data_IF_991588603211
#
_entry.id   IF_991588603211
#
_cell.length_a   1.000
_cell.length_b   1.000
_cell.length_c   1.000
_cell.angle_alpha   90.00
_cell.angle_beta   90.00
_cell.angle_gamma   90.00
#
_symmetry.space_group_name_H-M   'P 1'
#
loop_
_entity.id
_entity.type
_entity.pdbx_description
1 polymer ?
#
# COMPACT_ATOMS: atom_id res chain seq x y z
N UNK A 1 23.49 -0.10 0.59
CA UNK A 1 22.06 0.74 0.36
C UNK A 1 20.84 -0.35 0.62
N UNK A 2 20.57 -1.58 -0.72
CA UNK A 2 19.84 -3.06 -0.65
C UNK A 2 19.17 -3.27 0.87
N UNK A 3 20.32 -3.07 1.47
CA UNK A 3 19.94 -3.81 2.94
C UNK A 3 18.77 -2.58 4.15
N UNK A 4 18.73 -1.70 3.55
CA UNK A 4 18.53 -0.52 4.38
C UNK A 4 16.97 -0.73 3.55
N UNK A 5 16.78 -0.26 2.61
CA UNK A 5 15.61 -0.63 1.77
C UNK A 5 14.63 -1.73 2.29
N UNK A 6 15.34 -3.01 2.00
CA UNK A 6 14.69 -4.00 2.43
C UNK A 6 13.91 -4.16 4.15
N UNK A 7 14.74 -3.41 4.95
CA UNK A 7 14.12 -3.02 6.49
C UNK A 7 13.27 -2.07 6.28
N UNK A 8 13.71 -0.93 5.37
CA UNK A 8 12.40 0.18 5.24
C UNK A 8 10.75 -0.45 4.91
N UNK A 9 10.97 -1.23 3.55
CA UNK A 9 9.88 -2.13 3.11
C UNK A 9 9.36 -3.14 4.42
N UNK A 10 10.11 -3.94 4.60
CA UNK A 10 9.73 -4.66 5.62
C UNK A 10 8.51 -4.20 7.01
N UNK A 11 9.36 -2.97 7.49
CA UNK A 11 8.37 -2.08 8.26
C UNK A 11 7.30 -1.44 7.86
N UNK A 12 7.27 -0.78 6.71
CA UNK A 12 5.96 -0.13 5.89
C UNK A 12 5.14 -1.56 5.42
N UNK A 13 5.58 -2.47 5.08
CA UNK A 13 4.39 -3.47 4.84
C UNK A 13 3.73 -4.42 6.11
N UNK A 14 4.55 -4.08 7.23
CA UNK A 14 4.49 -4.54 8.63
C UNK A 14 3.19 -3.57 9.45
N UNK A 15 3.47 -2.35 8.64
CA UNK A 15 2.25 -1.54 9.33
C UNK A 15 1.08 -1.73 8.20
N UNK A 16 1.21 -1.87 6.95
CA UNK A 16 -0.15 -1.99 6.86
C UNK A 16 -0.64 -3.91 6.95
N UNK A 17 0.19 -4.81 7.74
CA UNK A 17 0.00 -6.36 7.82
C UNK A 17 -1.07 -5.83 8.85
N UNK A 18 -1.38 -5.03 9.87
CA UNK A 18 -2.17 -4.41 10.55
C UNK A 18 -3.58 -4.74 10.07
N UNK A 19 -3.79 -4.88 8.85
CA UNK A 19 -5.47 -4.62 8.06
C UNK A 19 -5.59 -6.25 7.30
N UNK A 20 -5.94 -6.27 6.45
CA UNK A 20 -6.68 -7.90 6.18
C UNK A 20 -5.77 -7.25 4.40
N UNK A 21 -4.39 -7.03 5.14
CA UNK A 21 -3.52 -6.61 3.27
C UNK A 21 -3.18 -7.83 2.49
N UNK A 22 -3.14 -8.96 3.45
CA UNK A 22 -3.32 -10.50 2.35
C UNK A 22 -4.63 -10.66 1.53
N UNK A 23 -5.94 -10.39 2.41
CA UNK A 23 -6.79 -10.67 1.82
C UNK A 23 -6.78 -9.47 0.40
N UNK A 24 -6.51 -8.19 0.26
CA UNK A 24 -6.42 -7.29 -0.85
C UNK A 24 -5.36 -7.68 -1.60
N UNK A 25 -4.27 -8.24 -1.28
CA UNK A 25 -3.73 -8.96 -2.48
C UNK A 25 -3.59 -10.16 -3.00
N UNK A 26 -4.81 -11.13 -2.78
CA UNK A 26 -5.37 -11.95 -3.37
C UNK A 26 -6.63 -11.11 -3.98
N UNK A 27 -7.12 -9.91 -4.17
CA UNK A 27 -8.33 -9.46 -4.24
C UNK A 27 -8.51 -9.47 -6.20
N UNK A 28 -9.34 -9.43 -6.42
CA UNK A 28 -9.58 -8.90 -7.83
C UNK A 28 -9.44 -7.61 -8.19
N UNK A 29 -9.60 -6.14 -7.28
CA UNK A 29 -9.52 -5.19 -7.57
C UNK A 29 -7.74 -4.70 -7.16
N UNK A 30 -7.16 -5.69 -6.72
CA UNK A 30 -5.35 -5.52 -6.75
C UNK A 30 -5.18 -6.53 -8.12
N UNK A 31 -5.40 -7.72 -8.90
CA UNK A 31 -5.61 -7.67 -9.68
C UNK A 31 -5.71 -7.22 -10.83
N UNK A 32 -6.31 -5.93 -11.01
CA UNK A 32 -6.68 -4.80 -11.87
C UNK A 32 -5.97 -3.45 -11.55
N UNK A 33 -5.80 -3.68 -10.40
CA UNK A 33 -4.99 -2.09 -9.97
C UNK A 33 -3.28 -2.91 -10.58
N UNK A 34 -2.83 -4.06 -10.73
CA UNK A 34 -1.56 -4.48 -11.73
C UNK A 34 -1.55 -4.79 -12.43
N UNK A 35 -2.83 -4.81 -13.40
CA UNK A 35 -3.11 -4.30 -14.91
C UNK A 35 -2.85 -3.17 -14.97
N UNK A 36 -3.30 -2.11 -14.69
CA UNK A 36 -3.43 -0.70 -14.78
C UNK A 36 -2.01 0.17 -15.13
N UNK A 37 -1.34 -0.70 -14.13
CA UNK A 37 0.00 -0.23 -13.13
C UNK A 37 1.37 -0.88 -14.46
N UNK A 38 1.04 -1.86 -15.00
CA UNK A 38 1.67 -2.84 -16.17
C UNK A 38 2.82 -3.32 -15.24
N UNK A 39 2.72 -4.18 -14.09
CA UNK A 39 3.06 -4.98 -12.81
C UNK A 39 2.73 -6.36 -12.46
N UNK A 40 1.49 -6.85 -13.79
CA UNK A 40 1.12 -8.39 -13.42
C UNK A 40 2.25 -9.33 -13.70
N UNK A 41 3.10 -9.59 -14.38
CA UNK A 41 4.24 -10.24 -14.67
C UNK A 41 5.47 -9.99 -13.22
N UNK A 42 5.72 -9.18 -12.75
CA UNK A 42 6.41 -8.94 -11.93
C UNK A 42 5.96 -9.50 -10.29
N UNK A 43 4.74 -9.22 -10.37
CA UNK A 43 4.14 -9.67 -9.13
C UNK A 43 3.92 -11.09 -9.35
N UNK A 44 3.35 -11.70 -10.25
CA UNK A 44 3.40 -13.08 -10.40
C UNK A 44 4.50 -13.91 -10.18
N UNK A 45 5.90 -13.46 -10.65
CA UNK A 45 6.99 -14.07 -10.31
C UNK A 45 7.71 -13.72 -8.86
N UNK A 46 6.74 -13.10 -8.15
CA UNK A 46 7.78 -12.56 -6.86
C UNK A 46 6.87 -13.40 -6.25
N UNK A 47 5.49 -13.50 -6.35
CA UNK A 47 4.18 -14.68 -5.63
C UNK A 47 4.56 -15.76 -5.80
N UNK A 48 4.80 -16.50 -6.91
CA UNK A 48 5.53 -17.99 -7.27
C UNK A 48 6.47 -18.36 -6.07
N UNK A 49 7.83 -17.61 -6.51
CA UNK A 49 9.03 -17.14 -6.13
C UNK A 49 8.51 -17.69 -4.27
N UNK A 50 7.83 -17.27 -3.38
CA UNK A 50 7.63 -16.88 -2.38
C UNK A 50 6.85 -18.28 -1.54
N UNK A 51 6.11 -19.04 -2.94
CA UNK A 51 5.31 -19.49 -2.68
C UNK A 51 6.15 -21.38 -2.67
N UNK A 52 6.93 -21.36 -3.44
CA UNK A 52 7.93 -22.07 -3.26
C UNK A 52 9.21 -22.34 -2.33
N UNK A 53 9.00 -21.32 -0.95
CA UNK A 53 10.23 -21.11 0.05
C UNK A 53 9.41 -21.96 1.05
N UNK A 54 10.37 -22.79 1.08
CA UNK A 54 9.33 -24.09 2.73
C UNK A 54 9.92 -23.55 3.88
N UNK A 55 10.28 -22.37 4.25
CA UNK A 55 10.12 -21.65 5.50
C UNK A 55 8.51 -20.56 5.54
N UNK A 56 7.89 -20.74 4.61
CA UNK A 56 6.90 -19.54 4.83
C UNK A 56 5.98 -19.89 4.30
N UNK A 57 4.67 -20.03 5.03
CA UNK A 57 3.36 -20.28 4.81
C UNK A 57 2.04 -19.06 4.86
N UNK A 58 1.13 -20.13 3.73
CA UNK A 58 -0.23 -19.16 3.99
C UNK A 58 0.40 -17.71 3.90
N UNK A 59 0.04 -16.81 4.78
CA UNK A 59 -0.31 -15.30 4.65
C UNK A 59 1.16 -15.15 5.13
N UNK A 60 2.24 -15.61 5.07
CA UNK A 60 3.51 -15.48 5.78
C UNK A 60 4.28 -15.00 4.08
N UNK A 61 4.24 -16.10 3.00
CA UNK A 61 4.59 -16.08 1.81
C UNK A 61 3.60 -15.17 0.76
N UNK A 62 2.73 -14.48 1.72
CA UNK A 62 1.64 -13.41 0.47
C UNK A 62 2.44 -12.12 1.05
N UNK A 63 2.89 -11.33 2.19
CA UNK A 63 3.84 -11.16 2.68
C UNK A 63 4.71 -10.55 1.87
N UNK A 64 5.64 -11.88 2.43
CA UNK A 64 6.73 -11.97 1.63
C UNK A 64 7.30 -11.42 0.57
N UNK A 65 6.07 -12.16 -0.52
CA UNK A 65 6.02 -12.07 -2.01
C UNK A 65 5.97 -10.21 -2.30
N UNK A 66 5.08 -9.59 -1.76
CA UNK A 66 4.89 -8.08 -1.62
C UNK A 66 6.19 -7.29 -0.94
N UNK A 67 6.95 -7.45 0.26
CA UNK A 67 8.11 -6.92 -0.09
C UNK A 67 9.03 -7.32 -1.08
N UNK A 68 9.15 -8.41 -1.71
CA UNK A 68 9.77 -8.58 -2.69
C UNK A 68 9.50 -7.98 -4.29
N UNK A 69 8.08 -7.91 -4.46
CA UNK A 69 7.85 -6.97 -5.43
C UNK A 69 7.67 -5.44 -5.21
N UNK A 70 7.24 -4.90 -4.13
CA UNK A 70 7.67 -3.79 -3.42
C UNK A 70 9.22 -3.32 -4.10
N UNK A 71 10.49 -4.33 -3.52
CA UNK A 71 11.77 -3.70 -3.84
C UNK A 71 11.82 -3.72 -5.55
N UNK A 72 11.20 -4.72 -5.94
CA UNK A 72 11.42 -4.82 -7.78
C UNK A 72 11.33 -3.24 -7.94
N UNK A 73 9.53 -2.79 -7.56
CA UNK A 73 9.39 -1.88 -8.09
C UNK A 73 10.18 -0.37 -8.00
N UNK A 74 10.61 -0.24 -6.99
CA UNK A 74 11.52 0.30 -6.66
C UNK A 74 12.65 0.67 -7.17
N UNK A 75 13.04 -0.50 -7.38
CA UNK A 75 14.36 -0.24 -8.20
C UNK A 75 14.05 -0.22 -9.98
N UNK A 76 13.28 -1.01 -10.17
CA UNK A 76 12.70 -0.85 -11.52
C UNK A 76 12.33 0.78 -12.21
N UNK A 77 11.55 1.13 -11.30
CA UNK A 77 10.32 2.11 -11.38
C UNK A 77 10.57 3.18 -10.19
N UNK A 78 11.84 3.47 -9.61
CA UNK A 78 11.71 4.44 -8.70
C UNK A 78 11.29 6.04 -8.52
N UNK A 79 11.30 6.52 -9.10
CA UNK A 79 10.92 8.30 -9.47
C UNK A 79 8.99 7.83 -9.57
N UNK A 80 8.72 6.48 -9.99
CA UNK A 80 6.85 6.33 -9.81
C UNK A 80 6.75 5.87 -8.45
N UNK A 81 7.56 5.78 -7.70
CA UNK A 81 7.21 4.23 -6.89
C UNK A 81 6.26 5.48 -5.58
N UNK A 82 6.39 6.56 -5.21
CA UNK A 82 5.16 7.19 -4.44
C UNK A 82 4.27 7.24 -5.20
N UNK A 83 3.95 7.63 -6.07
CA UNK A 83 2.71 8.19 -6.96
C UNK A 83 1.65 6.00 -6.90
N UNK A 84 2.92 5.15 -7.56
CA UNK A 84 2.28 3.75 -7.62
C UNK A 84 1.82 3.43 -5.74
N UNK A 85 2.80 4.31 -4.74
CA UNK A 85 2.57 3.15 -3.44
C UNK A 85 1.17 4.25 -2.92
N UNK A 86 0.98 5.55 -3.44
CA UNK A 86 -0.31 6.47 -3.21
C UNK A 86 -1.87 5.69 -3.30
N UNK A 87 -1.34 4.72 -5.09
CA UNK A 87 -2.95 4.60 -6.24
C UNK A 87 -3.18 3.08 -5.17
N UNK A 88 -2.30 2.60 -4.90
CA UNK A 88 -2.10 1.34 -3.94
C UNK A 88 -2.73 1.55 -2.94
N UNK A 89 -2.47 2.43 -1.71
CA UNK A 89 -3.16 2.80 -0.62
C UNK A 89 -4.43 3.04 -0.82
N UNK A 90 -4.84 4.27 -1.90
CA UNK A 90 -6.05 4.36 -2.18
C UNK A 90 -7.00 3.36 -2.88
N UNK A 91 -6.34 2.38 -3.01
CA UNK A 91 -7.15 0.95 -3.69
C UNK A 91 -7.42 0.32 -2.02
N UNK A 92 -6.51 -0.08 -1.71
CA UNK A 92 -6.44 -0.91 -0.17
C UNK A 92 -7.19 -0.27 0.76
N UNK A 93 -7.58 1.34 0.46
CA UNK A 93 -8.16 2.11 1.57
C UNK A 93 -9.71 2.02 1.30
N UNK A 94 -9.98 1.15 0.21
CA UNK A 94 -11.52 1.19 0.01
C UNK A 94 -11.77 -0.02 0.67
N UNK A 95 -11.25 -0.84 0.83
CA UNK A 95 -11.62 -2.64 1.52
C UNK A 95 -11.32 -2.36 2.70
N UNK A 96 -10.77 -1.14 3.72
CA UNK A 96 -10.52 -1.35 5.35
C UNK A 96 -11.30 -0.28 5.86
N UNK A 97 -12.33 -0.58 7.24
CA UNK A 97 -13.27 -0.10 7.66
C UNK A 97 -12.50 1.50 8.55
N UNK A 98 -10.65 1.09 8.67
CA UNK A 98 -10.52 1.98 9.34
C UNK A 98 -9.66 3.00 8.69
N UNK A 99 -8.87 3.92 9.04
CA UNK A 99 -8.01 5.10 8.15
C UNK A 99 -6.14 4.54 8.90
N UNK A 100 -5.97 4.36 7.47
CA UNK A 100 -4.49 4.39 6.97
C UNK A 100 -3.71 4.98 7.88
N UNK A 101 -2.19 4.82 8.19
CA UNK A 101 -1.66 4.86 8.78
C UNK A 101 -0.57 6.11 8.08
N UNK A 102 -1.32 7.40 7.64
CA UNK A 102 -0.39 8.12 6.44
C UNK A 102 0.70 8.99 6.77
N UNK A 103 0.73 9.39 7.66
CA UNK A 103 1.97 10.00 8.43
C UNK A 103 3.19 9.38 8.54
N UNK A 104 3.01 8.03 9.33
CA UNK A 104 4.33 7.06 9.71
C UNK A 104 4.42 6.22 7.74
N UNK A 105 3.91 6.36 7.04
CA UNK A 105 3.87 5.30 5.77
C UNK A 105 5.30 6.90 4.80
N UNK A 106 4.84 7.79 5.22
CA UNK A 106 5.22 9.29 4.39
C UNK A 106 6.71 9.00 5.28
N UNK A 107 6.79 9.08 6.58
CA UNK A 107 8.19 8.81 6.84
C UNK A 107 9.20 7.81 6.87
N UNK A 108 8.40 6.18 6.09
CA UNK A 108 9.07 5.39 5.86
C UNK A 108 9.63 5.96 4.44
N UNK A 109 8.49 6.63 3.69
CA UNK A 109 8.98 6.96 2.48
C UNK A 109 10.24 7.84 2.20
N UNK A 110 10.32 9.01 3.19
CA UNK A 110 11.47 9.94 3.81
C UNK A 110 12.49 9.29 3.40
N UNK A 111 12.80 7.67 4.55
CA UNK A 111 13.84 6.98 4.52
C UNK A 111 14.20 6.23 3.59
N UNK A 112 13.47 6.23 2.19
CA UNK A 112 13.62 6.03 1.00
C UNK A 112 14.14 6.84 0.09
N UNK A 113 14.26 7.70 0.72
CA UNK A 113 15.00 9.26 -0.11
C UNK A 113 14.28 10.17 -1.08
N UNK A 114 12.56 9.74 -0.77
CA UNK A 114 11.94 10.83 -1.18
C UNK A 114 11.65 11.92 -0.57
N UNK A 115 11.63 13.23 -1.77
CA UNK A 115 11.56 14.45 -1.26
C UNK A 115 9.86 14.70 -0.16
N UNK A 116 9.82 15.57 1.03
CA UNK A 116 8.65 15.65 1.55
C UNK A 116 7.32 15.96 0.30
N UNK A 117 7.69 17.03 -0.58
CA UNK A 117 7.15 17.75 -1.48
C UNK A 117 6.50 16.69 -2.48
N UNK A 118 7.37 15.36 -3.21
CA UNK A 118 7.10 14.52 -4.03
C UNK A 118 5.92 13.52 -3.25
N UNK A 119 6.25 13.36 -1.71
CA UNK A 119 5.24 12.48 -1.11
C UNK A 119 3.71 13.18 -0.99
N UNK A 120 4.04 14.28 -0.68
CA UNK A 120 2.62 15.16 -0.21
C UNK A 120 2.15 15.32 -1.92
N UNK A 121 2.84 15.55 -2.87
CA UNK A 121 1.84 15.75 -4.22
C UNK A 121 1.06 14.20 -3.59
N UNK A 122 2.05 13.37 -4.04
CA UNK A 122 1.06 12.00 -4.79
C UNK A 122 0.12 11.81 -3.13
N UNK A 123 0.44 11.89 -2.38
CA UNK A 123 -0.38 11.56 -0.90
C UNK A 123 -1.46 12.31 -1.12
N UNK A 124 -1.55 13.46 -1.55
CA UNK A 124 -2.93 14.38 -1.94
C UNK A 124 -4.21 13.41 -1.96
N UNK A 125 -4.46 12.53 -2.93
CA UNK A 125 -5.12 11.86 -2.90
C UNK A 125 -5.96 10.82 -1.89
N UNK A 126 -5.06 10.61 -1.17
CA UNK A 126 -5.45 9.64 0.23
C UNK A 126 -6.27 10.84 1.22
N UNK A 127 -6.34 12.10 1.19
CA UNK A 127 -6.37 13.26 1.78
C UNK A 127 -8.07 13.46 1.43
N UNK A 128 -8.39 13.25 -0.09
CA UNK A 128 -10.00 13.55 -0.48
C UNK A 128 -10.65 12.46 0.03
N UNK A 129 -10.45 11.57 0.94
CA UNK A 129 -11.70 10.19 1.70
C UNK A 129 -11.75 10.96 2.90
N UNK A 130 -10.75 11.12 3.70
CA UNK A 130 -10.64 11.91 5.51
C UNK A 130 -11.79 12.51 5.48
N UNK A 131 -11.69 13.85 4.52
CA UNK A 131 -12.77 15.36 4.31
C UNK A 131 -14.35 13.98 4.07
N UNK A 132 -14.44 13.40 3.41
CA UNK A 132 -15.71 12.93 3.23
C UNK A 132 -16.18 12.32 3.91
N UNK A 133 -15.50 11.55 4.56
CA UNK A 133 -16.15 10.20 5.59
C UNK A 133 -16.22 11.48 7.54
N UNK A 134 -15.17 12.20 7.13
CA UNK A 134 -15.78 13.38 8.34
C UNK A 134 -17.45 14.19 8.21
N UNK A 135 -17.49 14.76 6.86
CA UNK A 135 -18.44 15.15 6.11
C UNK A 135 -20.02 14.40 6.27
N UNK A 136 -20.06 12.99 6.29
CA UNK A 136 -20.99 12.06 6.62
C UNK A 136 -21.71 11.63 7.88
N UNK A 137 -20.41 11.71 9.18
CA UNK A 137 -20.51 11.59 10.05
C UNK A 137 -21.78 13.18 10.44
N UNK A 138 -21.20 14.35 10.35
CA UNK A 138 -21.93 15.27 10.93
C UNK A 138 -23.20 15.81 10.15
N UNK A 139 -23.49 14.97 9.21
CA UNK A 139 -25.24 14.96 8.39
C UNK A 139 -25.90 14.08 9.13
N UNK A 140 -25.35 13.36 9.88
CA UNK A 140 -26.16 12.02 10.59
C UNK A 140 -27.03 12.56 12.23
N UNK A 141 -26.34 13.52 12.40
CA UNK A 141 -26.70 14.17 13.93
C UNK A 141 -27.69 15.50 13.22
N UNK A 142 -28.05 15.46 12.57
CA UNK A 142 -28.91 16.78 12.23
C UNK A 142 -30.42 16.86 11.87
N UNK A 143 -30.60 15.83 11.20
CA UNK A 143 -32.52 14.73 10.93
C UNK A 143 -32.68 14.23 12.01
N UNK A 144 -32.78 14.98 13.62
CA UNK A 144 -33.84 14.07 14.44
C UNK A 144 -34.35 15.49 15.34
N UNK A 145 -34.59 16.08 14.58
CA UNK A 145 -36.07 17.16 15.39
C UNK A 145 -36.51 17.62 14.63
N UNK A 146 -37.91 16.88 13.86
CA UNK A 146 -39.08 17.60 13.38
C UNK A 146 -40.28 16.27 13.35
#
# INVERSE_FOLDING_TARGET
MVQNTRKILRKLTARLSAYPLEEYLQSNEFAVFLREQDLVDPWREKHESALDEPNLYGNEAIRHAFILFLQHVLHCRQKEFPRFFSRFLLGFSRKIARALPVDELKEDLVCLNYSDDEIDVEFAILNIKQKRSRKAKDKVCHESDY
#
